data_IF_859425856807
#
_entry.id   IF_859425856807
#
_cell.length_a   1.000
_cell.length_b   1.000
_cell.length_c   1.000
_cell.angle_alpha   90.00
_cell.angle_beta   90.00
_cell.angle_gamma   90.00
#
_symmetry.space_group_name_H-M   'P 1'
#
loop_
_entity.id
_entity.type
_entity.pdbx_description
1 polymer ?
#
# COMPACT_ATOMS: atom_id res chain seq x y z
N UNK A 1 8.31 -12.82 18.45
CA UNK A 1 6.76 -12.60 18.25
C UNK A 1 6.43 -13.82 18.08
N UNK A 2 4.66 -13.52 18.09
CA UNK A 2 4.25 -15.17 17.99
C UNK A 2 4.37 -15.22 16.27
N UNK A 3 4.12 -16.84 16.17
CA UNK A 3 4.21 -17.23 14.65
C UNK A 3 3.11 -16.73 13.81
N UNK A 4 1.79 -17.04 14.67
CA UNK A 4 0.05 -16.94 13.90
C UNK A 4 0.25 -15.47 13.69
N UNK A 5 0.73 -14.49 14.16
CA UNK A 5 0.56 -13.13 14.48
C UNK A 5 1.56 -12.78 12.90
N UNK A 6 2.59 -13.25 12.86
CA UNK A 6 3.61 -12.84 11.38
C UNK A 6 2.60 -13.43 10.39
N UNK A 7 2.33 -14.82 10.51
CA UNK A 7 1.32 -14.97 9.16
C UNK A 7 -0.26 -14.38 9.35
N UNK A 8 -0.29 -13.81 10.32
CA UNK A 8 -1.92 -13.33 9.69
C UNK A 8 -1.39 -11.98 8.68
N UNK A 9 0.16 -10.92 9.25
CA UNK A 9 -0.20 -10.04 8.86
C UNK A 9 0.74 -10.42 7.46
N UNK A 10 1.62 -11.27 7.11
CA UNK A 10 2.08 -11.78 5.55
C UNK A 10 0.59 -11.81 4.69
N UNK A 11 -0.51 -12.52 5.22
CA UNK A 11 -1.33 -12.55 4.30
C UNK A 11 -2.41 -11.31 3.95
N UNK A 12 -2.53 -10.40 5.18
CA UNK A 12 -3.35 -9.26 4.76
C UNK A 12 -2.40 -8.73 3.95
N UNK A 13 -1.04 -7.99 4.02
CA UNK A 13 -0.40 -7.87 2.82
C UNK A 13 -0.10 -8.04 1.78
N UNK A 14 -0.26 -9.55 1.41
CA UNK A 14 -0.31 -9.88 0.47
C UNK A 14 -1.81 -9.90 -0.89
N UNK A 15 -2.37 -9.67 0.05
CA UNK A 15 -4.29 -9.63 -0.22
C UNK A 15 -4.41 -8.20 -0.50
N UNK A 16 -3.77 -7.20 -0.23
CA UNK A 16 -3.63 -5.81 -0.42
C UNK A 16 -3.16 -5.84 -1.40
N UNK A 17 -1.58 -6.27 -1.58
CA UNK A 17 -1.02 -6.13 -2.89
C UNK A 17 -1.52 -6.43 -4.47
N UNK A 18 -2.63 -7.77 -4.03
CA UNK A 18 -3.34 -8.64 -5.20
C UNK A 18 -4.81 -7.58 -5.60
N UNK A 19 -5.04 -6.87 -4.74
CA UNK A 19 -6.31 -6.18 -4.75
C UNK A 19 -6.55 -5.03 -3.81
N UNK A 20 -6.09 -3.58 -4.16
CA UNK A 20 -5.80 -2.60 -3.63
C UNK A 20 -6.76 -2.16 -3.47
N UNK A 21 -7.18 -1.29 -2.66
CA UNK A 21 -7.81 -0.61 -2.23
C UNK A 21 -8.20 0.93 -2.51
N UNK A 22 -9.28 1.50 -3.15
CA UNK A 22 -8.69 3.16 -3.17
C UNK A 22 -7.79 3.20 -4.09
N UNK A 23 -7.16 2.23 -4.76
CA UNK A 23 -6.45 2.06 -5.87
C UNK A 23 -7.13 3.51 -7.70
N UNK A 24 -7.41 4.86 -7.41
CA UNK A 24 -8.11 5.55 -8.32
C UNK A 24 -7.85 6.73 -7.42
N UNK A 25 -7.89 8.22 -8.72
CA UNK A 25 -7.37 9.35 -8.48
C UNK A 25 -8.98 9.93 -7.65
N UNK A 26 -8.96 10.25 -6.26
CA UNK A 26 -10.10 11.16 -5.80
C UNK A 26 -10.19 12.39 -6.56
N UNK A 27 -11.57 12.80 -7.01
CA UNK A 27 -12.03 14.26 -7.94
C UNK A 27 -11.85 15.17 -7.19
N UNK A 28 -12.49 15.29 -6.14
CA UNK A 28 -12.89 16.96 -4.85
C UNK A 28 -11.93 16.47 -3.97
N UNK A 29 -10.83 16.01 -4.18
CA UNK A 29 -9.31 15.82 -2.82
C UNK A 29 -9.19 17.36 -2.11
N UNK A 30 -9.48 17.21 -1.33
CA UNK A 30 -8.45 18.74 -0.43
C UNK A 30 -7.15 19.09 -0.67
N UNK A 31 -6.29 17.99 -1.20
CA UNK A 31 -5.01 18.00 -1.42
C UNK A 31 -4.49 16.92 -2.20
N UNK A 32 -3.45 16.92 -2.46
CA UNK A 32 -2.58 15.81 -3.64
C UNK A 32 -1.18 16.03 -3.53
N UNK A 33 -0.66 14.83 -3.19
CA UNK A 33 0.91 15.13 -3.28
C UNK A 33 1.83 14.11 -4.05
N UNK A 34 2.69 13.88 -4.93
CA UNK A 34 3.40 12.99 -5.38
C UNK A 34 4.85 12.55 -4.84
N UNK A 35 4.74 11.07 -4.73
CA UNK A 35 6.24 11.37 -4.38
C UNK A 35 7.06 9.82 -5.09
N UNK A 36 8.25 9.85 -5.02
CA UNK A 36 8.98 9.12 -5.91
C UNK A 36 10.23 8.88 -4.41
N UNK A 37 10.84 7.25 -4.09
CA UNK A 37 11.45 6.67 -3.57
C UNK A 37 12.80 6.61 -4.50
N UNK A 38 13.98 7.32 -4.31
CA UNK A 38 14.68 6.90 -5.26
C UNK A 38 15.66 5.50 -5.30
N UNK A 39 15.84 5.15 -3.98
CA UNK A 39 16.51 3.74 -3.57
C UNK A 39 15.75 2.47 -4.52
N UNK A 40 14.33 2.63 -4.46
CA UNK A 40 13.84 1.26 -5.05
C UNK A 40 12.83 2.06 -6.58
N UNK A 41 13.02 2.96 -6.84
CA UNK A 41 12.43 3.40 -8.14
C UNK A 41 10.57 3.40 -7.87
N UNK A 42 9.95 3.35 -6.61
CA UNK A 42 8.68 3.18 -6.25
C UNK A 42 8.09 4.46 -6.21
N UNK A 43 7.09 4.75 -6.87
CA UNK A 43 6.30 5.63 -6.81
C UNK A 43 4.51 5.72 -6.27
N UNK A 44 4.46 6.95 -5.43
CA UNK A 44 3.53 7.12 -4.83
C UNK A 44 2.73 8.06 -5.23
#
# INVERSE_FOLDING_TARGET
MSAELEELYQSIILDHNRRPQNFRVMEDASGHADGLNPLCGDQV
#
